data_IF_095687922268
#
_entry.id   IF_095687922268
#
_cell.length_a   1.000
_cell.length_b   1.000
_cell.length_c   1.000
_cell.angle_alpha   90.00
_cell.angle_beta   90.00
_cell.angle_gamma   90.00
#
_symmetry.space_group_name_H-M   'P 1'
#
loop_
_entity.id
_entity.type
_entity.pdbx_description
1 polymer ?
#
# COMPACT_ATOMS: atom_id res chain seq x y z
N UNK A 1 -8.27 5.28 -20.88
CA UNK A 1 -6.85 5.53 -21.86
C UNK A 1 -5.40 5.00 -20.97
N UNK A 2 -4.42 5.05 -21.64
CA UNK A 2 -3.69 4.49 -21.04
C UNK A 2 -2.58 4.87 -19.91
N UNK A 3 -2.39 4.63 -18.84
CA UNK A 3 -1.92 5.62 -17.91
C UNK A 3 -0.25 4.50 -17.17
N UNK A 4 0.48 5.36 -17.19
CA UNK A 4 1.56 4.79 -16.79
C UNK A 4 2.03 5.21 -15.45
N UNK A 5 2.68 4.31 -15.15
CA UNK A 5 3.05 3.64 -13.32
C UNK A 5 4.45 4.48 -13.19
N UNK A 6 5.13 5.41 -12.69
CA UNK A 6 6.59 5.80 -12.28
C UNK A 6 6.64 5.25 -10.96
N UNK A 7 8.06 5.16 -10.19
CA UNK A 7 8.30 4.88 -8.65
C UNK A 7 9.82 6.01 -9.60
N UNK A 8 10.69 6.24 -8.32
CA UNK A 8 11.55 7.07 -7.79
C UNK A 8 13.22 6.31 -8.16
N UNK A 9 12.84 4.98 -8.28
CA UNK A 9 13.92 4.15 -8.32
C UNK A 9 13.62 2.57 -8.82
N UNK A 10 14.79 2.05 -9.46
CA UNK A 10 14.48 0.24 -9.90
C UNK A 10 14.73 0.01 -9.27
N UNK A 11 15.00 -0.28 -7.91
CA UNK A 11 14.38 -1.33 -6.49
C UNK A 11 13.19 -1.03 -6.43
N UNK A 12 12.28 -0.09 -6.73
CA UNK A 12 10.51 -0.19 -6.13
C UNK A 12 9.99 -0.41 -7.66
N UNK A 13 10.58 -0.80 -8.45
CA UNK A 13 10.00 -1.37 -9.85
C UNK A 13 10.03 -3.25 -9.81
N UNK A 14 8.97 -3.54 -9.00
CA UNK A 14 8.73 -5.27 -8.67
C UNK A 14 8.46 -5.90 -10.79
N UNK A 15 9.03 -6.46 -10.71
CA UNK A 15 9.19 -6.89 -11.73
C UNK A 15 7.62 -7.91 -12.16
N UNK A 16 6.78 -7.84 -12.96
CA UNK A 16 5.28 -7.96 -13.53
C UNK A 16 5.23 -9.70 -13.12
N UNK A 17 4.25 -10.01 -12.10
CA UNK A 17 3.17 -11.60 -12.25
C UNK A 17 3.07 -12.16 -13.21
N UNK A 18 3.03 -11.62 -14.50
CA UNK A 18 2.37 -11.71 -15.75
C UNK A 18 2.95 -11.22 -17.26
N UNK A 19 2.63 -11.76 -18.48
CA UNK A 19 3.49 -11.02 -19.26
C UNK A 19 2.70 -9.92 -19.97
N UNK A 20 1.57 -9.39 -19.11
CA UNK A 20 0.76 -7.87 -19.68
C UNK A 20 1.27 -6.84 -18.93
N UNK A 21 1.43 -7.22 -18.06
CA UNK A 21 1.87 -6.00 -16.97
C UNK A 21 2.97 -4.94 -17.59
N UNK A 22 2.66 -4.31 -17.47
CA UNK A 22 3.54 -2.91 -18.33
C UNK A 22 4.79 -2.73 -18.11
N UNK A 23 6.00 -2.14 -17.93
CA UNK A 23 7.17 -2.02 -17.24
C UNK A 23 6.89 -0.89 -16.28
N UNK A 24 7.33 -0.74 -15.14
CA UNK A 24 7.45 0.68 -14.33
C UNK A 24 8.09 1.79 -15.03
N UNK A 25 7.75 3.15 -15.18
CA UNK A 25 9.00 4.13 -15.50
C UNK A 25 9.33 4.70 -14.19
N UNK A 26 11.04 4.29 -14.53
CA UNK A 26 11.73 4.75 -13.28
C UNK A 26 11.90 5.72 -13.97
N UNK A 27 11.80 6.91 -12.88
CA UNK A 27 11.99 8.32 -12.45
C UNK A 27 13.53 8.44 -11.80
N UNK A 28 14.68 9.03 -12.67
CA UNK A 28 15.83 9.16 -12.14
C UNK A 28 15.77 9.78 -11.20
N UNK A 29 16.97 9.46 -10.25
CA UNK A 29 17.54 11.29 -9.56
C UNK A 29 18.28 11.81 -10.59
N UNK A 30 17.91 13.15 -9.83
CA UNK A 30 18.95 14.34 -10.79
C UNK A 30 20.28 14.16 -10.57
N UNK A 31 21.22 13.64 -9.96
CA UNK A 31 22.68 13.01 -10.06
C UNK A 31 22.78 12.17 -11.40
N UNK A 32 22.17 11.17 -11.31
CA UNK A 32 21.95 9.86 -12.19
C UNK A 32 21.90 10.53 -13.71
N UNK A 33 20.72 11.70 -14.11
CA UNK A 33 20.41 11.94 -15.40
C UNK A 33 20.03 13.23 -15.46
N UNK A 34 20.79 14.21 -16.27
CA UNK A 34 20.48 15.44 -16.54
C UNK A 34 18.95 15.78 -17.29
N UNK A 35 18.65 16.96 -16.99
CA UNK A 35 17.04 17.26 -16.93
C UNK A 35 16.60 17.13 -18.06
N UNK A 36 17.17 17.63 -19.57
CA UNK A 36 16.59 17.69 -20.91
C UNK A 36 16.80 16.33 -21.60
N UNK A 37 17.91 15.35 -20.46
CA UNK A 37 16.98 13.80 -20.97
C UNK A 37 15.63 13.53 -20.46
N UNK A 38 15.77 13.57 -19.12
CA UNK A 38 14.46 13.06 -18.70
C UNK A 38 13.31 14.13 -18.92
N UNK A 39 13.01 15.32 -19.11
CA UNK A 39 12.05 15.26 -19.94
C UNK A 39 11.81 15.04 -21.51
N UNK A 40 12.96 14.84 -21.87
CA UNK A 40 12.87 13.85 -23.23
C UNK A 40 12.14 12.46 -23.11
N UNK A 41 12.07 11.80 -21.73
CA UNK A 41 12.22 10.00 -21.99
C UNK A 41 10.62 10.49 -20.87
N UNK A 42 10.63 11.36 -20.16
CA UNK A 42 8.82 12.00 -19.71
C UNK A 42 8.05 12.23 -20.74
N UNK A 43 8.26 13.03 -21.56
CA UNK A 43 7.68 13.53 -22.69
C UNK A 43 6.90 12.46 -23.33
N UNK A 44 8.16 11.55 -23.90
CA UNK A 44 7.88 10.50 -24.66
C UNK A 44 6.38 9.29 -24.28
N UNK A 45 6.91 9.36 -22.71
CA UNK A 45 6.07 8.50 -22.21
C UNK A 45 4.74 9.11 -22.14
N UNK A 46 4.53 10.03 -21.70
CA UNK A 46 3.29 11.39 -22.09
C UNK A 46 2.60 11.08 -23.11
N UNK A 47 3.60 10.93 -24.09
CA UNK A 47 2.73 11.39 -25.59
C UNK A 47 2.19 9.66 -25.79
N UNK A 48 2.96 8.45 -25.60
CA UNK A 48 2.54 7.19 -25.59
C UNK A 48 1.39 6.74 -24.57
N UNK A 49 0.89 7.23 -23.41
CA UNK A 49 0.61 6.57 -22.39
C UNK A 49 -0.85 7.82 -22.19
N UNK A 50 -0.60 8.96 -22.24
CA UNK A 50 -1.35 10.25 -22.27
C UNK A 50 -1.16 10.13 -21.19
N UNK A 51 -1.35 9.91 -19.59
CA UNK A 51 -1.43 10.05 -18.73
C UNK A 51 -0.29 9.54 -17.75
N UNK A 52 0.54 10.03 -16.25
CA UNK A 52 1.69 9.32 -15.88
C UNK A 52 1.19 9.61 -14.77
N UNK A 53 1.45 8.25 -13.57
CA UNK A 53 1.37 8.49 -12.32
C UNK A 53 2.50 8.18 -11.24
N UNK A 54 3.36 9.21 -10.97
CA UNK A 54 4.81 9.23 -10.22
C UNK A 54 4.36 8.66 -8.59
N UNK A 55 4.55 7.67 -7.87
CA UNK A 55 4.78 6.77 -6.49
C UNK A 55 6.21 7.39 -6.01
N UNK A 56 6.11 7.83 -4.60
CA UNK A 56 7.50 8.02 -3.83
C UNK A 56 7.57 7.89 -2.40
N UNK A 57 8.02 7.07 -2.06
CA UNK A 57 7.75 7.08 -0.22
C UNK A 57 8.05 8.28 0.58
N UNK A 58 7.86 8.31 1.56
CA UNK A 58 8.51 9.75 2.42
C UNK A 58 9.25 9.82 2.67
N UNK A 59 10.04 8.83 2.21
CA UNK A 59 11.89 8.52 2.74
C UNK A 59 12.38 8.90 1.31
N UNK A 60 11.80 9.45 0.38
CA UNK A 60 12.80 10.00 -0.76
C UNK A 60 13.62 11.34 -0.85
N UNK A 61 14.68 11.07 -1.27
CA UNK A 61 15.35 12.20 -1.27
C UNK A 61 14.72 13.89 -1.88
N UNK A 62 14.83 15.23 -0.93
CA UNK A 62 13.91 15.75 -1.17
C UNK A 62 14.69 16.82 -2.99
N UNK A 63 15.82 16.21 -3.24
CA UNK A 63 16.57 16.54 -4.66
C UNK A 63 15.78 15.68 -5.76
N UNK A 64 15.31 14.95 -5.37
CA UNK A 64 14.38 13.87 -6.07
C UNK A 64 12.95 14.58 -6.07
N UNK A 65 12.45 14.91 -5.26
CA UNK A 65 10.84 15.16 -5.19
C UNK A 65 10.61 16.33 -5.58
N UNK A 66 12.18 17.23 -5.29
CA UNK A 66 11.79 18.69 -6.48
C UNK A 66 12.04 18.59 -8.12
N UNK A 67 13.06 17.51 -8.25
CA UNK A 67 12.93 17.14 -9.78
C UNK A 67 11.35 16.40 -10.28
N UNK A 68 10.87 15.79 -9.90
CA UNK A 68 9.73 15.18 -9.82
C UNK A 68 8.74 16.44 -10.22
N UNK A 69 8.57 17.14 -9.53
CA UNK A 69 7.64 18.44 -9.65
C UNK A 69 8.11 19.87 -10.58
N UNK A 70 9.26 19.67 -10.72
CA UNK A 70 10.41 20.63 -11.97
C UNK A 70 9.92 19.50 -13.08
N UNK A 71 9.84 18.20 -13.21
CA UNK A 71 9.61 17.82 -14.75
C UNK A 71 7.98 17.79 -14.90
N UNK A 72 6.88 18.20 -13.85
CA UNK A 72 6.17 18.23 -14.11
C UNK A 72 5.25 20.11 -14.45
N UNK A 73 6.11 20.43 -14.16
CA UNK A 73 6.32 22.24 -14.10
C UNK A 73 7.17 22.52 -15.78
N UNK A 74 7.53 21.99 -16.48
CA UNK A 74 8.17 22.55 -17.83
C UNK A 74 7.87 21.25 -18.17
N UNK A 75 7.08 20.32 -18.36
CA UNK A 75 6.24 19.71 -18.91
C UNK A 75 4.76 20.17 -19.43
N UNK A 76 4.32 21.26 -18.63
CA UNK A 76 2.98 22.05 -18.35
C UNK A 76 2.18 20.92 -18.21
N UNK A 77 2.10 19.79 -18.33
CA UNK A 77 1.32 18.87 -17.71
C UNK A 77 -0.21 18.54 -16.68
N UNK A 78 -1.13 18.72 -17.12
CA UNK A 78 -2.18 18.35 -16.05
C UNK A 78 -1.94 16.89 -16.22
N UNK A 79 -1.32 16.13 -16.73
CA UNK A 79 -1.56 14.77 -17.08
C UNK A 79 -0.04 13.81 -16.36
N UNK A 80 0.38 14.32 -15.58
CA UNK A 80 1.29 14.08 -14.32
C UNK A 80 0.76 14.04 -12.81
N UNK A 81 0.41 12.84 -12.23
CA UNK A 81 0.45 12.85 -10.93
C UNK A 81 1.27 12.47 -10.30
N UNK A 82 1.43 13.25 -9.49
CA UNK A 82 2.68 13.01 -8.35
C UNK A 82 2.23 12.72 -6.59
N UNK A 83 2.28 11.45 -6.24
CA UNK A 83 1.61 10.47 -5.09
C UNK A 83 2.92 10.62 -4.17
N UNK A 84 2.78 10.85 -3.01
CA UNK A 84 3.38 10.96 -2.07
C UNK A 84 2.85 9.51 -1.49
N UNK A 85 3.48 8.19 -0.64
CA UNK A 85 2.82 7.65 0.13
C UNK A 85 3.77 7.52 1.58
N UNK A 86 2.90 7.06 2.58
CA UNK A 86 3.53 6.88 3.61
C UNK A 86 4.10 5.44 4.05
N UNK A 87 3.26 4.77 3.02
CA UNK A 87 3.99 3.09 2.97
C UNK A 87 6.06 3.22 2.89
N UNK A 88 6.04 2.47 3.82
CA UNK A 88 7.30 1.73 3.64
C UNK A 88 7.64 1.72 2.37
N UNK A 89 9.02 1.88 1.92
CA UNK A 89 9.77 1.83 0.39
C UNK A 89 9.25 0.37 -0.04
N UNK A 90 9.18 -1.07 0.05
CA UNK A 90 8.80 -1.99 -0.04
C UNK A 90 7.35 -2.09 -0.38
N UNK A 91 6.26 -1.69 0.55
CA UNK A 91 4.86 -1.06 0.82
C UNK A 91 4.68 -0.68 -0.56
N UNK A 92 5.36 0.20 -0.85
CA UNK A 92 5.22 1.08 -2.36
C UNK A 92 5.37 0.56 -3.39
N UNK A 93 6.47 -0.31 -3.08
CA UNK A 93 7.17 -1.38 -4.52
C UNK A 93 6.22 -2.27 -4.86
N UNK A 94 5.05 -2.43 -4.07
CA UNK A 94 4.17 -3.78 -3.91
C UNK A 94 2.65 -2.38 -4.49
N UNK A 95 2.31 -1.63 -3.99
CA UNK A 95 1.02 -0.85 -4.47
C UNK A 95 1.53 -0.70 -5.59
N UNK A 96 2.82 -0.26 -6.02
CA UNK A 96 3.16 0.71 -7.56
C UNK A 96 3.01 -0.84 -8.73
N UNK A 97 2.91 -1.98 -8.23
CA UNK A 97 2.77 -3.38 -9.09
C UNK A 97 1.54 -3.36 -9.48
N UNK A 98 0.87 -3.47 -8.06
CA UNK A 98 -0.98 -3.25 -8.24
C UNK A 98 -1.07 -2.30 -9.00
N UNK A 99 -1.14 -1.16 -8.97
CA UNK A 99 -1.85 -0.13 -9.82
C UNK A 99 -0.86 -0.61 -11.28
N UNK A 100 0.22 -0.80 -11.48
CA UNK A 100 0.43 -1.22 -12.86
C UNK A 100 -0.46 -1.95 -13.63
N UNK A 101 -0.92 -3.50 -12.66
CA UNK A 101 -2.06 -4.36 -12.94
C UNK A 101 -3.41 -3.92 -13.52
N UNK A 102 -3.70 -2.69 -12.25
CA UNK A 102 -5.11 -2.36 -12.72
C UNK A 102 -5.21 -1.41 -14.08
N UNK A 103 -3.90 -0.72 -14.38
CA UNK A 103 -3.86 0.51 -15.26
C UNK A 103 -3.77 -0.24 -16.66
N UNK A 104 -4.20 -2.11 -17.05
CA UNK A 104 -4.74 -2.61 -17.67
C UNK A 104 -5.99 -2.64 -18.03
N UNK A 105 -6.63 -2.15 -17.02
CA UNK A 105 -8.39 -2.44 -16.60
C UNK A 105 -8.58 -1.01 -17.07
N UNK A 106 -10.19 -0.83 -17.21
CA UNK A 106 -10.94 0.14 -17.58
C UNK A 106 -11.31 1.49 -16.91
N UNK A 107 -10.32 1.96 -16.30
CA UNK A 107 -10.18 2.69 -15.23
C UNK A 107 -9.72 3.91 -15.85
N UNK A 108 -10.64 5.43 -15.46
CA UNK A 108 -10.05 6.60 -15.54
C UNK A 108 -8.86 6.69 -15.18
N UNK A 109 -8.06 7.52 -15.28
CA UNK A 109 -6.55 7.93 -15.06
C UNK A 109 -6.73 8.54 -13.81
N UNK A 110 -7.90 9.57 -13.33
CA UNK A 110 -7.63 10.20 -12.05
C UNK A 110 -8.08 8.85 -10.94
N UNK A 111 -9.21 7.92 -10.92
CA UNK A 111 -9.50 6.95 -10.44
C UNK A 111 -8.55 6.06 -9.96
N UNK A 112 -7.85 5.44 -11.35
CA UNK A 112 -6.68 4.91 -10.88
C UNK A 112 -6.04 5.65 -10.02
N UNK A 113 -4.83 6.81 -10.26
CA UNK A 113 -3.86 7.14 -9.60
C UNK A 113 -4.42 7.77 -8.22
N UNK A 114 -6.02 7.73 -7.55
CA UNK A 114 -6.95 7.59 -6.24
C UNK A 114 -7.00 6.55 -5.66
N UNK A 115 -7.09 5.24 -6.70
CA UNK A 115 -6.79 4.09 -5.93
C UNK A 115 -5.81 4.14 -5.43
N UNK A 116 -4.66 4.54 -5.32
CA UNK A 116 -3.44 4.43 -4.81
C UNK A 116 -3.37 4.21 -3.13
N UNK A 117 -4.07 5.16 -2.67
CA UNK A 117 -4.75 5.76 -1.24
C UNK A 117 -5.36 4.41 -0.86
N UNK A 118 -6.56 3.97 -1.55
CA UNK A 118 -7.35 3.11 -1.33
C UNK A 118 -6.71 1.51 -1.05
N UNK A 119 -5.65 1.39 -1.98
CA UNK A 119 -5.17 0.38 -2.34
C UNK A 119 -3.51 0.25 -1.28
N UNK A 120 -3.19 1.26 -0.65
CA UNK A 120 -2.55 1.65 0.41
C UNK A 120 -2.91 0.84 1.86
N UNK A 121 -4.27 0.71 2.18
CA UNK A 121 -5.35 -0.10 3.42
C UNK A 121 -4.67 -1.12 2.76
N UNK A 122 -4.56 -1.75 2.06
CA UNK A 122 -4.72 -3.13 1.72
C UNK A 122 -3.49 -4.09 1.96
N UNK A 123 -1.89 -2.96 1.68
CA UNK A 123 -1.25 -3.26 1.61
C UNK A 123 -0.47 -3.47 3.54
N UNK A 124 -0.10 -4.56 3.47
CA UNK A 124 0.33 -4.87 4.91
C UNK A 124 1.76 -4.87 4.90
N UNK A 125 2.62 -3.20 5.29
CA UNK A 125 4.08 -3.70 5.27
C UNK A 125 4.72 -3.47 6.36
N UNK A 126 5.58 -3.85 6.69
CA UNK A 126 6.45 -3.70 7.79
C UNK A 126 7.75 -4.27 8.00
N UNK A 127 8.60 -4.68 9.16
CA UNK A 127 10.15 -5.12 8.78
C UNK A 127 10.65 -5.96 10.27
N UNK A 128 11.10 -6.39 10.09
CA UNK A 128 12.06 -6.89 11.02
C UNK A 128 13.38 -6.01 11.72
N UNK A 129 13.22 -5.50 12.92
CA UNK A 129 14.25 -4.68 13.33
C UNK A 129 15.37 -5.09 14.14
N UNK A 130 16.66 -4.96 13.98
CA UNK A 130 17.67 -5.06 14.77
C UNK A 130 17.65 -3.77 15.54
N UNK A 131 17.18 -2.80 15.71
CA UNK A 131 17.31 -1.55 16.50
C UNK A 131 15.71 -0.46 15.87
N UNK A 132 15.14 -0.09 16.51
CA UNK A 132 13.83 0.91 17.05
C UNK A 132 14.44 2.44 17.52
N UNK A 133 15.73 2.31 17.54
CA UNK A 133 16.03 4.14 18.18
C UNK A 133 16.04 4.95 17.78
N UNK A 134 15.20 4.96 16.19
CA UNK A 134 15.32 6.11 15.45
C UNK A 134 14.11 5.59 14.64
N UNK A 135 13.16 5.11 14.87
CA UNK A 135 11.71 4.66 13.93
C UNK A 135 10.86 5.51 14.27
N UNK A 136 10.84 7.19 13.59
CA UNK A 136 10.34 8.24 14.08
C UNK A 136 8.98 7.98 12.64
N UNK A 137 8.93 7.49 12.25
CA UNK A 137 7.59 6.96 11.22
C UNK A 137 6.36 6.32 11.85
N UNK A 138 6.73 5.58 12.78
CA UNK A 138 5.46 4.56 13.20
C UNK A 138 5.74 5.12 14.88
N UNK A 139 4.52 5.78 14.64
CA UNK A 139 3.68 6.04 16.17
C UNK A 139 4.01 5.35 17.05
N UNK A 140 4.77 5.25 17.67
CA UNK A 140 5.48 4.40 19.17
C UNK A 140 4.97 4.83 20.52
N UNK A 141 3.70 4.09 21.23
CA UNK A 141 4.51 4.25 22.95
C UNK A 141 5.49 4.46 23.26
N UNK A 142 5.73 5.37 24.35
CA UNK A 142 6.97 5.81 24.97
C UNK A 142 7.54 4.32 25.52
N UNK A 143 7.17 3.57 25.70
CA UNK A 143 7.48 2.00 26.46
C UNK A 143 8.12 1.62 25.00
N UNK A 144 8.05 1.78 23.95
CA UNK A 144 9.04 0.65 23.01
C UNK A 144 9.84 1.37 22.99
N UNK A 145 10.36 2.59 23.34
CA UNK A 145 12.23 2.95 23.39
C UNK A 145 12.84 2.07 24.42
N UNK A 146 12.54 1.34 25.47
CA UNK A 146 12.71 1.40 26.95
C UNK A 146 13.07 -0.47 25.98
N UNK A 147 12.52 -0.80 25.43
CA UNK A 147 12.80 -1.97 24.48
C UNK A 147 14.00 -2.14 23.82
N UNK A 148 14.31 -1.02 22.87
CA UNK A 148 15.71 -0.65 22.09
C UNK A 148 16.33 -1.26 23.03
N UNK A 149 16.72 -1.15 24.04
CA UNK A 149 18.07 -1.13 24.95
C UNK A 149 18.40 -2.37 25.16
N UNK A 150 17.48 -3.41 24.76
CA UNK A 150 17.69 -4.93 25.25
C UNK A 150 18.92 -5.08 24.28
N UNK A 151 20.36 -6.08 23.99
CA UNK A 151 21.50 -6.12 23.49
C UNK A 151 20.61 -7.82 23.19
N UNK A 152 20.38 -7.95 21.74
CA UNK A 152 20.37 -9.37 21.08
C UNK A 152 18.64 -9.71 20.58
N UNK A 153 18.02 -8.56 21.07
CA UNK A 153 16.43 -8.66 20.54
C UNK A 153 16.05 -8.01 18.84
N UNK A 154 15.16 -9.01 18.47
CA UNK A 154 14.68 -8.07 17.50
C UNK A 154 14.02 -7.86 17.79
N UNK A 155 12.84 -7.02 16.77
CA UNK A 155 11.27 -6.10 16.44
C UNK A 155 10.57 -6.39 15.15
N UNK A 156 9.73 -7.25 15.33
CA UNK A 156 8.83 -7.41 14.57
C UNK A 156 8.01 -5.76 14.34
N UNK A 157 7.73 -5.22 13.71
CA UNK A 157 7.07 -3.92 13.32
C UNK A 157 6.30 -3.92 11.77
N UNK A 158 5.26 -3.58 11.94
CA UNK A 158 3.93 -3.88 11.44
C UNK A 158 3.77 -1.78 11.21
N UNK A 159 3.96 -1.56 10.15
CA UNK A 159 3.71 0.15 10.00
C UNK A 159 2.30 0.35 9.10
N UNK A 160 2.03 -0.69 8.51
CA UNK A 160 0.61 -0.32 7.66
C UNK A 160 -0.47 -1.49 7.62
N UNK A 161 -1.23 -1.64 7.67
CA UNK A 161 -2.02 0.38 7.93
C UNK A 161 -2.59 -0.04 9.36
N UNK A 162 -2.09 -0.67 10.43
CA UNK A 162 -2.12 -0.36 11.98
C UNK A 162 -0.76 -0.35 12.07
N UNK A 163 0.19 0.21 13.42
CA UNK A 163 1.27 0.45 13.67
C UNK A 163 1.01 -0.85 14.39
N UNK A 164 1.59 -1.87 14.96
CA UNK A 164 2.33 -2.56 15.53
C UNK A 164 3.77 -2.79 16.22
N UNK A 165 4.10 -3.15 17.01
CA UNK A 165 5.26 -4.08 17.80
C UNK A 165 5.34 -4.36 18.29
N UNK A 166 5.98 -5.75 18.19
CA UNK A 166 6.67 -6.75 18.63
C UNK A 166 7.80 -7.00 19.04
N UNK A 167 8.07 -7.51 20.34
CA UNK A 167 9.81 -7.80 20.69
C UNK A 167 9.97 -9.55 20.43
N UNK A 168 10.89 -9.72 19.37
CA UNK A 168 10.95 -11.26 19.14
C UNK A 168 12.37 -11.90 20.20
N UNK A 169 12.34 -12.48 20.75
CA UNK A 169 13.34 -13.11 21.52
C UNK A 169 14.16 -14.33 20.55
N UNK A 170 15.55 -14.13 20.40
CA UNK A 170 16.54 -15.04 19.20
C UNK A 170 16.66 -16.22 19.59
N UNK A 171 16.10 -16.72 20.84
CA UNK A 171 16.12 -18.16 21.61
C UNK A 171 14.62 -18.98 22.08
N UNK A 172 13.58 -18.24 21.32
CA UNK A 172 12.18 -18.52 21.96
C UNK A 172 11.86 -19.04 20.51
N UNK A 173 11.42 -20.53 20.95
CA UNK A 173 10.71 -21.44 19.56
C UNK A 173 8.80 -20.70 19.80
N UNK A 174 8.66 -20.01 20.39
CA UNK A 174 7.73 -18.69 20.43
C UNK A 174 7.58 -17.91 19.61
N UNK A 175 8.77 -17.65 18.69
CA UNK A 175 8.35 -16.95 17.71
C UNK A 175 7.31 -16.83 16.84
N UNK A 176 6.69 -18.20 16.65
CA UNK A 176 5.15 -18.27 16.00
C UNK A 176 4.21 -17.73 16.44
N UNK A 177 4.30 -16.86 17.68
CA UNK A 177 3.44 -16.52 18.45
C UNK A 177 3.44 -14.63 18.60
N UNK A 178 4.66 -14.64 17.53
CA UNK A 178 4.90 -12.97 17.74
C UNK A 178 3.86 -12.11 17.19
N UNK A 179 2.46 -12.29 17.16
CA UNK A 179 1.30 -11.50 17.05
C UNK A 179 1.47 -9.96 16.29
N UNK A 180 1.65 -9.77 15.33
CA UNK A 180 1.24 -9.24 14.18
C UNK A 180 0.20 -9.51 13.71
N UNK A 181 -1.12 -8.46 13.55
CA UNK A 181 -1.90 -9.05 13.28
C UNK A 181 -1.87 -9.33 11.88
N UNK A 182 -2.95 -10.54 11.22
CA UNK A 182 -2.73 -11.35 10.19
C UNK A 182 -3.82 -10.69 8.99
N UNK A 183 -3.06 -10.30 7.70
CA UNK A 183 -4.37 -9.63 7.09
C UNK A 183 -5.54 -10.43 7.26
N UNK A 184 -6.82 -9.89 6.87
CA UNK A 184 -8.36 -10.49 6.63
C UNK A 184 -9.02 -11.08 5.83
N UNK A 185 -7.77 -10.93 4.84
CA UNK A 185 -8.26 -11.27 2.96
C UNK A 185 -6.76 -12.25 2.96
N UNK A 186 -7.06 -12.80 1.23
CA UNK A 186 -5.80 -13.72 1.43
C UNK A 186 -4.82 -12.52 0.74
N UNK A 187 -3.82 -12.96 1.04
CA UNK A 187 -2.45 -12.26 0.66
C UNK A 187 -1.10 -12.75 -0.06
N UNK A 188 -0.47 -12.87 -0.74
CA UNK A 188 1.17 -12.85 -1.08
C UNK A 188 2.07 -11.80 -0.25
N UNK A 189 3.26 -12.59 -0.09
CA UNK A 189 4.08 -11.80 0.77
C UNK A 189 5.17 -11.41 -0.15
N UNK A 190 6.06 -10.48 -0.22
CA UNK A 190 6.91 -10.09 -0.86
C UNK A 190 7.62 -9.41 0.42
N UNK A 191 9.08 -9.87 0.46
CA UNK A 191 10.33 -9.32 1.43
C UNK A 191 11.82 -9.39 0.79
N UNK A 192 12.33 -8.17 1.88
CA UNK A 192 13.63 -8.26 1.64
C UNK A 192 14.44 -8.20 2.61
N UNK A 193 15.63 -8.93 2.00
CA UNK A 193 16.59 -9.42 3.13
C UNK A 193 17.38 -7.85 3.23
N UNK A 194 18.01 -7.04 4.28
CA UNK A 194 18.77 -6.40 4.53
C UNK A 194 19.81 -7.19 5.71
N UNK A 195 20.17 -6.71 6.77
CA UNK A 195 21.36 -6.71 7.32
C UNK A 195 20.73 -7.96 8.48
N UNK A 196 19.35 -7.78 8.26
CA UNK A 196 18.90 -8.47 9.39
C UNK A 196 18.10 -10.36 8.52
N UNK A 197 18.29 -11.36 9.29
CA UNK A 197 18.15 -12.49 8.60
C UNK A 197 16.22 -12.24 8.10
N UNK A 198 16.07 -12.43 6.93
CA UNK A 198 14.21 -12.67 6.57
C UNK A 198 13.92 -13.99 6.77
N UNK A 199 14.72 -15.24 7.42
CA UNK A 199 14.15 -16.30 7.65
C UNK A 199 12.81 -16.46 8.40
N UNK A 200 12.55 -15.56 9.50
CA UNK A 200 11.35 -15.27 10.41
C UNK A 200 10.37 -14.73 9.24
N UNK A 201 10.75 -13.74 8.81
CA UNK A 201 9.46 -13.14 7.37
C UNK A 201 8.60 -14.64 6.67
N UNK A 202 9.87 -15.02 5.70
CA UNK A 202 9.51 -15.69 4.85
C UNK A 202 9.96 -17.35 5.27
N UNK A 203 9.29 -17.50 6.77
CA UNK A 203 9.16 -18.93 7.35
C UNK A 203 7.81 -18.60 8.30
N UNK A 204 8.71 -17.83 9.35
CA UNK A 204 7.25 -17.59 10.30
C UNK A 204 6.34 -17.39 10.24
N UNK A 205 6.42 -16.08 9.70
CA UNK A 205 5.49 -14.90 9.39
C UNK A 205 4.55 -15.35 8.30
N UNK A 206 5.20 -15.88 7.47
CA UNK A 206 4.26 -15.98 6.15
C UNK A 206 3.63 -17.59 6.51
N UNK A 207 3.59 -18.58 7.03
CA UNK A 207 2.96 -19.54 7.40
C UNK A 207 1.91 -19.11 8.71
N UNK A 208 2.01 -17.62 9.71
CA UNK A 208 0.97 -17.61 10.30
C UNK A 208 -0.01 -17.22 9.84
N UNK A 209 0.26 -16.35 8.97
CA UNK A 209 -0.54 -15.37 7.60
C UNK A 209 -1.17 -16.55 7.28
N UNK A 210 -0.58 -17.10 6.75
CA UNK A 210 -1.27 -18.05 5.60
C UNK A 210 -1.11 -17.85 4.61
N UNK A 211 0.12 -17.39 3.83
CA UNK A 211 -0.09 -16.48 3.00
C UNK A 211 0.24 -17.20 1.46
N UNK A 212 -0.53 -17.01 0.51
CA UNK A 212 -0.79 -18.10 -0.43
C UNK A 212 1.15 -18.16 -1.37
N UNK A 213 1.54 -17.33 -1.39
CA UNK A 213 3.08 -17.27 -1.51
C UNK A 213 3.78 -16.55 -1.29
N UNK A 214 5.12 -16.63 -0.99
CA UNK A 214 6.40 -15.52 -0.40
C UNK A 214 7.37 -15.55 -1.63
N UNK A 215 8.11 -14.38 -1.45
CA UNK A 215 8.66 -14.32 -2.76
C UNK A 215 9.89 -12.99 -2.18
N UNK A 216 11.52 -13.65 -1.95
CA UNK A 216 12.26 -12.45 -1.91
C UNK A 216 12.76 -11.60 -3.23
N UNK A 217 13.16 -9.98 -2.88
CA UNK A 217 13.31 -9.07 -3.60
C UNK A 217 14.88 -8.46 -2.89
N UNK A 218 15.81 -7.73 -3.84
CA UNK A 218 16.62 -6.94 -3.28
C UNK A 218 15.86 -6.13 -2.44
N UNK A 219 16.58 -5.59 -1.29
CA UNK A 219 15.94 -4.66 -0.51
C UNK A 219 15.89 -2.95 -1.09
N UNK A 220 15.08 -2.57 -1.35
CA UNK A 220 14.65 -1.22 -1.68
C UNK A 220 16.00 0.29 -0.86
N UNK A 221 17.42 0.62 -1.61
CA UNK A 221 17.90 1.85 -0.69
C UNK A 221 17.37 2.95 0.13
N UNK A 222 15.74 3.20 -0.34
CA UNK A 222 15.16 4.34 0.71
C UNK A 222 14.50 3.63 2.09
N UNK A 223 14.89 1.75 2.08
CA UNK A 223 14.37 1.64 3.53
C UNK A 223 14.86 2.00 4.66
N UNK A 224 16.44 1.98 4.32
CA UNK A 224 16.82 2.05 5.64
C UNK A 224 17.10 3.45 6.41
N UNK A 225 17.08 4.44 5.55
CA UNK A 225 16.17 6.02 5.78
C UNK A 225 14.89 5.93 6.28
N UNK A 226 13.80 5.18 5.74
CA UNK A 226 12.66 4.78 6.36
C UNK A 226 12.20 4.26 8.08
N UNK A 227 13.45 3.08 7.70
CA UNK A 227 12.84 2.42 9.13
C UNK A 227 14.02 2.97 10.03
N UNK A 228 15.14 4.42 9.84
CA UNK A 228 16.01 4.76 10.73
C UNK A 228 17.32 3.90 11.06
N UNK A 229 17.35 2.55 10.12
CA UNK A 229 18.19 1.77 10.53
C UNK A 229 18.24 0.63 9.15
N UNK A 230 20.14 0.23 9.39
CA UNK A 230 20.38 -0.74 8.16
C UNK A 230 20.21 -2.06 8.71
N UNK A 231 19.58 -2.78 9.73
CA UNK A 231 19.55 -3.66 11.05
C UNK A 231 18.24 -3.89 10.46
N UNK A 232 17.83 -4.18 8.94
CA UNK A 232 16.28 -4.63 8.49
C UNK A 232 16.12 -5.42 7.61
N UNK A 233 15.08 -6.36 7.55
CA UNK A 233 14.60 -6.81 6.77
C UNK A 233 13.00 -6.60 6.06
N UNK A 234 12.49 -5.79 5.09
CA UNK A 234 11.36 -5.62 5.17
C UNK A 234 10.43 -6.54 4.80
N UNK A 235 8.96 -5.76 4.82
CA UNK A 235 8.33 -7.49 4.30
C UNK A 235 6.40 -6.29 3.53
N UNK A 236 6.07 -7.06 2.76
CA UNK A 236 5.08 -6.43 2.84
C UNK A 236 4.09 -7.39 1.77
N UNK A 237 2.98 -7.82 2.17
CA UNK A 237 1.26 -8.31 2.28
C UNK A 237 0.62 -7.96 1.84
N UNK A 238 -0.01 -8.48 0.29
CA UNK A 238 -1.03 -7.77 -0.22
C UNK A 238 -1.93 -8.68 -1.06
N UNK A 239 -3.21 -8.01 -1.61
CA UNK A 239 -4.10 -8.67 -2.54
C UNK A 239 -3.24 -9.17 -3.58
N UNK A 240 -3.12 -10.53 -3.81
CA UNK A 240 -2.63 -10.86 -5.07
C UNK A 240 -3.36 -11.01 -6.64
N UNK A 241 -4.54 -10.90 -6.60
CA UNK A 241 -5.60 -11.27 -7.21
C UNK A 241 -6.34 -9.97 -7.57
N UNK A 242 -5.74 -9.36 -8.77
CA UNK A 242 -6.45 -8.30 -10.20
C UNK A 242 -7.87 -8.44 -10.15
N UNK A 243 -8.74 -9.67 -10.11
CA UNK A 243 -10.48 -9.23 -9.94
C UNK A 243 -10.92 -9.03 -8.83
N UNK A 244 -10.14 -8.73 -7.57
CA UNK A 244 -10.53 -8.70 -6.26
C UNK A 244 -10.22 -6.91 -6.23
N UNK A 245 -9.08 -7.03 -6.62
CA UNK A 245 -8.14 -5.33 -6.97
C UNK A 245 -9.30 -4.50 -7.34
N UNK A 246 -9.52 -5.33 -8.94
CA UNK A 246 -10.93 -4.41 -9.80
C UNK A 246 -11.56 -4.24 -8.68
N UNK A 247 -12.75 -4.80 -8.02
CA UNK A 247 -13.51 -4.49 -7.25
C UNK A 247 -13.75 -3.86 -6.29
N UNK A 248 -12.57 -4.21 -5.71
CA UNK A 248 -12.20 -2.77 -4.69
C UNK A 248 -12.56 -1.15 -5.25
N UNK A 249 -11.63 -0.89 -6.60
CA UNK A 249 -11.76 0.03 -6.81
C UNK A 249 -13.20 0.46 -7.31
N UNK A 250 -13.59 -0.63 -8.53
CA UNK A 250 -15.13 -0.39 -9.16
C UNK A 250 -16.00 -0.49 -7.89
N UNK A 251 -15.90 -0.56 -7.19
CA UNK A 251 -17.30 -0.52 -6.21
C UNK A 251 -17.46 0.76 -5.24
N UNK A 252 -16.54 1.36 -5.46
CA UNK A 252 -16.14 2.84 -4.36
C UNK A 252 -16.85 3.90 -5.25
N UNK A 253 -17.60 4.78 -4.76
CA UNK A 253 -18.56 6.07 -5.20
C UNK A 253 -17.62 6.86 -5.96
N UNK A 254 -17.25 6.89 -7.35
CA UNK A 254 -16.85 8.47 -7.97
C UNK A 254 -17.27 9.50 -7.98
N UNK A 255 -16.67 10.67 -8.02
CA UNK A 255 -16.78 11.15 -7.84
C UNK A 255 -16.02 12.57 -9.25
N UNK A 256 -16.39 13.44 -9.61
CA UNK A 256 -15.79 14.24 -10.94
C UNK A 256 -14.77 15.42 -10.22
N UNK A 257 -13.81 15.83 -10.67
CA UNK A 257 -13.06 16.80 -9.59
C UNK A 257 -13.80 18.38 -10.53
N UNK A 258 -14.40 19.59 -9.79
CA UNK A 258 -14.89 20.13 -10.23
C UNK A 258 -13.98 21.25 -10.98
N UNK A 259 -12.36 20.95 -10.80
CA UNK A 259 -11.20 21.81 -11.45
C UNK A 259 -11.01 21.29 -12.83
N UNK A 260 -10.48 20.17 -12.42
CA UNK A 260 -9.69 19.28 -14.06
C UNK A 260 -10.80 18.31 -14.59
N UNK A 261 -12.17 18.09 -14.11
CA UNK A 261 -13.08 16.97 -14.59
C UNK A 261 -12.72 15.66 -14.31
N UNK A 262 -11.60 14.86 -14.14
CA UNK A 262 -11.14 13.88 -13.90
C UNK A 262 -11.62 12.98 -12.74
N UNK A 263 -12.24 11.77 -13.31
CA UNK A 263 -12.97 10.78 -12.09
C UNK A 263 -11.59 11.06 -10.82
N UNK A 264 -12.53 11.03 -9.85
CA UNK A 264 -11.50 10.56 -8.56
C UNK A 264 -12.45 9.89 -7.42
N UNK A 265 -11.65 9.50 -6.35
CA UNK A 265 -12.46 8.91 -5.19
C UNK A 265 -11.37 9.27 -3.88
N UNK A 266 -12.17 9.53 -2.95
CA UNK A 266 -11.94 10.46 -1.92
C UNK A 266 -12.31 12.44 -2.04
N UNK A 267 -10.87 12.96 -0.88
CA UNK A 267 -11.15 14.04 -0.76
C UNK A 267 -10.41 14.96 -1.01
N UNK A 268 -9.72 14.80 -2.14
CA UNK A 268 -8.40 15.15 -3.05
C UNK A 268 -8.42 14.84 -4.22
N UNK A 269 -8.33 15.38 -5.04
CA UNK A 269 -7.84 14.71 -6.93
C UNK A 269 -6.12 14.90 -6.80
N UNK A 270 -6.22 13.09 -7.45
CA UNK A 270 -4.53 12.95 -7.59
C UNK A 270 -3.74 13.79 -8.54
N UNK A 271 -4.24 14.64 -9.50
CA UNK A 271 -3.65 15.15 -10.53
C UNK A 271 -3.28 16.83 -10.22
N UNK A 272 -4.32 17.43 -9.78
CA UNK A 272 -4.94 18.85 -9.64
C UNK A 272 -4.50 19.06 -8.37
N UNK A 273 -4.61 18.33 -7.34
CA UNK A 273 -4.50 18.32 -5.90
C UNK A 273 -5.89 19.32 -5.52
N UNK A 274 -6.61 19.68 -6.31
CA UNK A 274 -8.32 20.14 -5.87
C UNK A 274 -9.05 19.30 -4.89
N UNK A 275 -9.75 19.95 -3.92
CA UNK A 275 -10.17 19.32 -3.01
C UNK A 275 -11.47 19.07 -3.14
N UNK A 276 -12.68 17.92 -2.88
CA UNK A 276 -13.37 17.66 -3.61
C UNK A 276 -14.83 18.65 -2.86
N UNK A 277 -15.30 18.92 -2.06
CA UNK A 277 -15.63 20.03 -1.13
C UNK A 277 -15.65 20.71 0.11
N UNK A 278 -15.38 21.76 0.41
CA UNK A 278 -15.35 22.15 1.93
C UNK A 278 -16.53 21.65 2.74
N UNK A 279 -15.64 21.38 3.80
CA UNK A 279 -16.27 21.31 5.17
C UNK A 279 -17.36 21.98 5.52
N UNK A 280 -18.35 21.96 5.50
CA UNK A 280 -19.57 23.73 5.73
C UNK A 280 -20.68 23.30 4.71
N UNK A 281 -21.08 23.38 3.53
CA UNK A 281 -22.32 23.51 3.42
C UNK A 281 -23.54 22.38 3.79
N UNK A 282 -23.14 21.59 4.44
CA UNK A 282 -24.66 20.93 5.33
C UNK A 282 -24.99 21.10 6.55
N UNK A 283 -24.52 22.48 7.04
CA UNK A 283 -24.95 22.92 8.55
C UNK A 283 -25.60 24.64 7.95
N UNK A 284 -25.88 25.22 6.72
CA UNK A 284 -26.78 26.04 6.36
C UNK A 284 -27.78 26.66 6.14
N UNK A 285 -28.12 25.44 5.33
CA UNK A 285 -29.39 25.59 4.67
C UNK A 285 -30.88 25.25 5.55
N UNK A 286 -30.62 25.85 7.05
CA UNK A 286 -32.12 25.57 8.08
C UNK A 286 -32.25 26.24 8.98
N UNK A 287 -31.92 28.28 8.27
CA UNK A 287 -31.72 28.90 9.74
C UNK A 287 -32.62 30.30 8.43
N UNK A 288 -33.74 30.16 7.77
CA UNK A 288 -34.67 31.28 7.53
C UNK A 288 -35.69 31.77 8.17
N UNK A 289 -36.01 32.34 9.45
CA UNK A 289 -37.36 33.25 9.63
C UNK A 289 -38.64 32.29 9.84
N UNK A 290 -38.77 32.13 11.35
CA UNK A 290 -40.55 32.46 11.57
C UNK A 290 -40.59 32.97 13.33
N UNK A 291 -40.89 33.97 13.98
CA UNK A 291 -41.41 34.22 15.31
C UNK A 291 -41.21 33.74 16.59
N UNK A 292 -40.69 34.77 17.02
CA UNK A 292 -41.18 35.19 18.69
C UNK A 292 -41.52 33.99 19.95
N UNK A 293 -40.92 33.55 21.39
CA UNK A 293 -41.27 33.69 22.56
C UNK A 293 -39.95 32.97 23.18
N UNK A 294 -40.58 33.97 24.11
CA UNK A 294 -39.13 34.14 25.52
C UNK A 294 -39.58 32.77 26.46
N UNK A 295 -38.99 32.66 27.51
CA UNK A 295 -38.22 31.61 28.11
C UNK A 295 -38.65 30.77 29.20
N UNK A 296 -38.64 29.58 29.36
CA UNK A 296 -38.87 28.24 30.48
C UNK A 296 -37.24 27.80 30.57
N UNK A 297 -37.17 27.96 31.94
CA UNK A 297 -35.57 26.88 32.27
C UNK A 297 -36.13 25.66 32.54
N UNK A 298 -35.35 24.06 32.44
CA UNK A 298 -35.31 23.42 32.96
C UNK A 298 -33.97 22.57 33.01
N UNK A 299 -32.89 22.56 34.18
CA UNK A 299 -31.53 22.03 34.15
C UNK A 299 -32.03 20.42 33.77
N UNK A 300 -30.70 19.67 33.07
CA UNK A 300 -30.89 18.05 33.26
C UNK A 300 -29.32 17.35 32.55
N UNK A 301 -28.70 16.17 32.58
CA UNK A 301 -27.33 16.52 32.21
C UNK A 301 -26.91 15.52 30.69
N UNK A 302 -25.83 15.60 30.08
CA UNK A 302 -25.53 15.37 28.78
C UNK A 302 -25.35 13.92 28.87
N UNK A 303 -25.70 13.17 28.02
CA UNK A 303 -25.57 11.54 27.16
C UNK A 303 -24.53 11.80 25.79
N UNK A 304 -23.90 11.82 25.51
CA UNK A 304 -22.98 11.91 24.27
C UNK A 304 -23.29 10.29 23.52
N UNK A 305 -23.78 10.59 22.58
CA UNK A 305 -24.11 9.69 21.60
C UNK A 305 -22.79 8.94 20.92
N UNK A 306 -22.73 7.32 21.41
CA UNK A 306 -21.47 6.83 21.01
C UNK A 306 -21.38 6.59 19.51
N UNK A 307 -20.67 7.32 18.64
CA UNK A 307 -20.72 6.70 16.96
C UNK A 307 -20.10 5.47 17.24
N UNK A 308 -20.92 4.10 16.71
CA UNK A 308 -20.42 2.81 16.77
C UNK A 308 -20.02 2.55 15.26
N UNK A 309 -18.65 3.13 14.90
CA UNK A 309 -18.08 2.90 13.17
C UNK A 309 -18.44 1.28 13.13
N UNK A 310 -19.25 1.44 12.27
CA UNK A 310 -18.75 -0.71 12.14
C UNK A 310 -17.62 -1.30 11.24
N UNK A 311 -17.01 -1.91 11.40
CA UNK A 311 -15.63 -2.07 10.58
C UNK A 311 -15.58 -3.01 9.28
N UNK A 312 -15.33 -2.22 8.33
CA UNK A 312 -15.49 -2.68 6.92
C UNK A 312 -15.21 -4.07 6.58
N UNK A 313 -14.54 -5.06 7.50
CA UNK A 313 -14.37 -6.31 7.70
C UNK A 313 -16.14 -7.39 7.55
N UNK A 314 -17.14 -6.22 7.88
CA UNK A 314 -18.05 -6.61 8.23
C UNK A 314 -19.13 -6.49 7.01
N UNK A 315 -19.17 -5.74 5.92
CA UNK A 315 -19.28 -5.74 5.09
C UNK A 315 -19.04 -6.63 4.07
N UNK A 316 -17.94 -7.26 4.22
CA UNK A 316 -17.37 -8.60 3.15
C UNK A 316 -17.98 -9.97 3.66
N UNK A 317 -18.50 -10.18 4.95
CA UNK A 317 -18.93 -11.19 5.63
C UNK A 317 -20.40 -11.16 4.94
N UNK A 318 -20.88 -10.11 5.11
CA UNK A 318 -22.31 -9.68 4.63
C UNK A 318 -22.76 -9.80 3.32
N UNK A 319 -21.87 -10.18 2.00
CA UNK A 319 -22.20 -10.80 0.89
C UNK A 319 -21.43 -12.43 0.62
N UNK A 320 -21.59 -12.55 1.43
CA UNK A 320 -21.88 -14.25 1.06
C UNK A 320 -20.64 -14.66 0.43
N UNK A 321 -19.38 -14.40 0.62
CA UNK A 321 -17.96 -15.17 0.07
C UNK A 321 -17.56 -15.71 1.35
N UNK A 322 -18.52 -16.96 1.17
CA UNK A 322 -17.34 -18.16 2.31
C UNK A 322 -16.37 -18.97 1.51
N UNK A 323 -15.19 -18.90 2.04
CA UNK A 323 -14.45 -20.05 1.23
C UNK A 323 -15.15 -21.31 0.96
N UNK A 324 -14.64 -21.13 -0.91
CA UNK A 324 -14.88 -22.97 -0.91
C UNK A 324 -13.99 -23.66 -0.37
N UNK A 325 -13.98 -24.12 0.37
CA UNK A 325 -12.90 -25.64 0.65
C UNK A 325 -12.63 -26.96 -0.39
N UNK A 326 -11.47 -26.91 -0.82
CA UNK A 326 -11.14 -27.11 -1.98
C UNK A 326 -11.14 -28.78 -1.67
N UNK A 327 -12.30 -29.54 -3.23
CA UNK A 327 -12.64 -30.77 -2.32
C UNK A 327 -11.59 -31.27 -3.35
N UNK A 328 -11.44 -32.60 -2.48
CA UNK A 328 -9.96 -33.62 -3.00
C UNK A 328 -10.58 -33.97 -4.06
N UNK A 329 -9.15 -34.44 -4.70
CA UNK A 329 -8.61 -35.10 -5.95
C UNK A 329 -8.42 -36.78 -5.66
N UNK A 330 -9.43 -37.15 -5.98
CA UNK A 330 -8.89 -39.11 -5.85
C UNK A 330 -7.87 -39.66 -6.41
N UNK A 331 -6.79 -39.86 -5.69
CA UNK A 331 -5.62 -40.43 -6.19
C UNK A 331 -5.99 -41.78 -6.95
N UNK A 332 -4.70 -42.12 -7.94
CA UNK A 332 -4.27 -43.41 -8.89
C UNK A 332 -4.18 -44.76 -7.85
N UNK A 333 -4.76 -45.42 -8.28
CA UNK A 333 -4.72 -46.75 -7.63
C UNK A 333 -3.64 -47.37 -8.08
N UNK A 334 -2.76 -48.47 -7.58
CA UNK A 334 -1.27 -48.59 -7.77
C UNK A 334 -1.97 -49.86 -8.77
N UNK A 335 -1.56 -50.19 -9.95
CA UNK A 335 -1.80 -51.25 -10.63
C UNK A 335 -0.30 -51.84 -11.45
N UNK A 336 0.11 -53.05 -11.08
CA UNK A 336 1.07 -54.46 -11.94
C UNK A 336 2.35 -53.87 -12.74
N UNK A 337 2.83 -55.10 -11.90
CA UNK A 337 4.13 -55.22 -12.79
C UNK A 337 3.51 -56.10 -13.94
N UNK A 338 4.50 -56.17 -14.96
CA UNK A 338 4.34 -57.10 -15.61
C UNK A 338 6.03 -57.19 -16.36
N UNK A 339 6.89 -58.27 -16.44
CA UNK A 339 7.97 -58.38 -16.43
C UNK A 339 8.15 -58.80 -18.07
N UNK A 340 9.10 -57.91 -18.85
CA UNK A 340 9.36 -58.58 -20.33
C UNK A 340 11.20 -58.77 -20.26
N UNK A 341 11.35 -60.27 -20.25
CA UNK A 341 12.49 -60.53 -20.77
C UNK A 341 12.99 -60.38 -22.12
N UNK A 342 14.67 -60.72 -21.85
CA UNK A 342 15.48 -60.16 -23.12
C UNK A 342 15.00 -61.45 -24.37
N UNK A 343 15.58 -61.23 -25.79
CA UNK A 343 16.25 -61.70 -26.60
C UNK A 343 16.86 -61.11 -27.40
#
# INVERSE_FOLDING_TARGET
>A
MPTAIAVTSADLALPATDRQTPAAVVVRPPHAQPLDEALNELGAVLEHHGHLVALYSTACPPDHVRRLHTLRAVLESDRFAILPTDLPPLGLAVLAQQLRQLSLCDFSPGLLACAARLLAHYVHAGALLGSVARLDKVPMDLRSHLLSWVPGAHFAVLANPEPHLVRLDRHAERAAEAGLPAPGFATRLVWARGQVSGEWVGGVLARSWQVQGAYEVPLPAESAAWWGTHKAAEFAAAIPDLSVLYQLVASVRREECRWCGLELIGDRCAFCCAPTAVPGAAADAGHRTGGTARPRTGNGPGGAPEASATPASSLLRRRGLAPVSPGGVPGPEPGRRTAVRAR
#
